data_IF_576383059004
#
_entry.id   IF_576383059004
#
_cell.length_a   1.000
_cell.length_b   1.000
_cell.length_c   1.000
_cell.angle_alpha   90.00
_cell.angle_beta   90.00
_cell.angle_gamma   90.00
#
_symmetry.space_group_name_H-M   'P 1'
#
loop_
_entity.id
_entity.type
_entity.pdbx_description
1 polymer ?
#
# COMPACT_ATOMS: atom_id res chain seq x y z
N UNK A 1 18.17 18.64 -8.03
CA UNK A 1 19.18 17.55 -7.73
C UNK A 1 19.47 17.52 -6.23
N UNK A 2 20.39 18.87 -5.71
CA UNK A 2 20.57 19.20 -4.34
C UNK A 2 19.93 18.77 -3.46
N UNK A 3 18.54 19.10 -3.62
CA UNK A 3 17.30 18.68 -2.59
C UNK A 3 17.04 17.79 -2.05
N UNK A 4 17.39 16.13 -2.89
CA UNK A 4 17.48 14.77 -2.72
C UNK A 4 18.87 14.95 -1.86
N UNK A 5 19.30 15.19 -2.15
CA UNK A 5 21.13 15.06 -1.57
C UNK A 5 21.16 15.49 -0.30
N UNK A 6 20.36 16.47 -0.19
CA UNK A 6 20.28 17.10 1.60
C UNK A 6 19.07 16.30 2.33
N UNK A 7 18.02 15.93 1.82
CA UNK A 7 17.17 14.95 2.36
C UNK A 7 17.90 13.84 2.90
N UNK A 8 18.57 13.11 1.75
CA UNK A 8 19.58 11.81 2.24
C UNK A 8 20.33 12.11 3.13
N UNK A 9 20.66 13.15 3.58
CA UNK A 9 21.77 13.06 3.93
C UNK A 9 21.19 13.16 5.90
N UNK A 10 20.03 13.52 6.38
CA UNK A 10 19.28 13.51 7.33
C UNK A 10 17.87 12.28 7.23
N UNK A 11 18.20 11.48 6.52
CA UNK A 11 16.97 10.02 6.81
C UNK A 11 16.83 9.43 7.99
N UNK A 12 18.27 8.95 8.42
CA UNK A 12 18.70 8.44 9.84
C UNK A 12 18.07 8.99 10.60
N UNK A 13 17.70 10.24 11.38
CA UNK A 13 17.29 11.08 11.87
C UNK A 13 15.83 11.36 11.74
N UNK A 14 15.12 11.08 10.60
CA UNK A 14 13.27 11.48 10.19
C UNK A 14 12.63 10.30 11.28
N UNK A 15 11.53 11.03 11.77
CA UNK A 15 10.65 10.04 11.95
C UNK A 15 9.79 9.22 10.85
N UNK A 16 8.98 8.17 11.19
CA UNK A 16 8.28 7.86 10.27
C UNK A 16 7.23 8.75 9.18
N UNK A 17 6.63 9.89 9.74
CA UNK A 17 5.88 10.68 8.78
C UNK A 17 6.74 11.39 7.77
N UNK A 18 7.63 12.02 8.55
CA UNK A 18 8.71 12.74 7.61
C UNK A 18 10.07 11.79 6.74
N UNK A 19 9.91 10.63 6.80
CA UNK A 19 9.97 9.44 5.76
C UNK A 19 8.82 9.76 4.39
N UNK A 20 7.74 9.29 5.20
CA UNK A 20 6.46 9.33 4.01
C UNK A 20 6.43 10.60 3.25
N UNK A 21 6.65 11.70 3.80
CA UNK A 21 7.10 13.19 2.96
C UNK A 21 7.61 13.04 2.07
N UNK A 22 9.20 12.22 2.94
CA UNK A 22 10.69 12.47 1.86
C UNK A 22 10.41 11.28 0.53
N UNK A 23 9.20 10.37 0.79
CA UNK A 23 8.46 9.52 0.10
C UNK A 23 8.26 9.79 -0.97
N UNK A 24 7.04 10.59 -1.02
CA UNK A 24 5.85 11.60 -1.29
C UNK A 24 6.61 12.77 -2.29
N UNK A 25 7.53 13.15 -2.22
CA UNK A 25 8.59 14.61 -2.30
C UNK A 25 9.38 14.19 -3.22
N UNK A 26 9.90 12.85 -2.87
CA UNK A 26 10.45 12.09 -4.10
C UNK A 26 9.88 11.08 -5.21
N UNK A 27 8.69 10.57 -5.04
CA UNK A 27 7.31 10.34 -6.46
C UNK A 27 7.65 11.28 -7.34
N UNK A 28 7.10 12.76 -6.29
CA UNK A 28 6.57 13.44 -7.15
C UNK A 28 7.77 14.42 -7.84
N UNK A 29 9.10 14.19 -7.54
CA UNK A 29 10.33 15.16 -8.06
C UNK A 29 10.34 14.67 -9.50
N UNK A 30 10.56 15.71 -10.43
CA UNK A 30 11.42 15.46 -12.25
C UNK A 30 12.41 15.39 -11.61
N UNK A 31 12.79 13.89 -11.48
CA UNK A 31 14.45 13.30 -11.23
C UNK A 31 14.35 11.70 -11.68
N UNK A 32 15.62 11.80 -12.66
CA UNK A 32 15.55 10.21 -12.98
C UNK A 32 14.98 9.24 -12.23
N UNK A 33 15.01 8.30 -12.52
CA UNK A 33 14.27 6.94 -12.52
C UNK A 33 15.29 6.25 -11.38
N UNK A 34 16.65 6.30 -11.70
CA UNK A 34 17.45 5.43 -11.13
C UNK A 34 17.67 6.64 -9.68
N UNK A 35 17.46 7.54 -9.64
CA UNK A 35 17.78 8.19 -8.68
C UNK A 35 16.84 8.18 -8.00
N UNK A 36 15.37 8.24 -7.87
CA UNK A 36 14.16 7.83 -7.46
C UNK A 36 14.44 6.60 -6.82
N UNK A 37 14.74 5.44 -7.43
CA UNK A 37 14.96 4.11 -6.62
C UNK A 37 15.98 4.21 -5.87
N UNK A 38 16.97 4.84 -5.95
CA UNK A 38 17.86 4.70 -5.04
C UNK A 38 17.60 5.49 -3.68
N UNK A 39 17.33 6.64 -4.15
CA UNK A 39 16.56 6.98 -2.43
C UNK A 39 15.29 6.39 -1.84
N UNK A 40 14.16 5.91 -2.81
CA UNK A 40 13.66 4.80 -2.14
C UNK A 40 13.93 4.15 -1.17
N UNK A 41 14.89 3.34 -1.82
CA UNK A 41 15.60 1.74 -1.53
C UNK A 41 16.42 2.19 -0.01
N UNK A 42 16.75 4.08 0.07
CA UNK A 42 17.10 4.23 1.56
C UNK A 42 16.13 4.72 2.43
N UNK A 43 14.86 5.16 1.92
CA UNK A 43 13.57 5.14 3.03
C UNK A 43 13.08 3.78 3.23
N UNK A 44 12.90 2.73 2.28
CA UNK A 44 12.82 1.18 2.87
C UNK A 44 13.61 0.97 4.26
N UNK A 45 14.84 1.15 3.92
CA UNK A 45 15.90 0.61 5.18
C UNK A 45 16.17 1.52 6.49
N UNK A 46 15.48 2.73 6.31
CA UNK A 46 15.17 3.58 7.52
C UNK A 46 13.69 3.21 8.57
N UNK A 47 12.62 3.09 7.60
CA UNK A 47 11.70 2.75 7.92
C UNK A 47 11.24 1.70 8.73
N UNK A 48 12.28 0.40 8.25
CA UNK A 48 12.43 -0.79 8.91
C UNK A 48 13.00 -0.73 10.41
N UNK A 49 14.31 0.49 10.26
CA UNK A 49 15.19 0.61 11.31
C UNK A 49 14.43 1.68 12.75
N UNK A 50 13.36 2.29 12.28
CA UNK A 50 12.67 3.14 13.01
C UNK A 50 11.74 1.60 14.27
N UNK A 51 11.62 1.98 15.53
CA UNK A 51 11.05 1.24 16.18
C UNK A 51 9.96 1.52 15.70
N UNK A 52 8.67 0.84 16.22
CA UNK A 52 7.31 1.18 16.05
C UNK A 52 6.66 1.96 16.79
N UNK A 53 7.39 3.50 16.84
CA UNK A 53 6.48 4.17 17.64
C UNK A 53 4.97 4.41 17.39
N UNK A 54 4.27 5.41 18.29
CA UNK A 54 2.59 5.35 18.24
C UNK A 54 2.32 6.72 17.59
N UNK A 55 3.64 6.82 16.51
CA UNK A 55 3.01 8.49 15.77
C UNK A 55 2.00 7.76 14.60
N UNK A 56 1.17 8.77 14.66
CA UNK A 56 0.05 8.00 13.15
C UNK A 56 1.38 8.99 11.44
N UNK A 57 1.10 8.58 10.71
CA UNK A 57 1.76 8.26 9.69
C UNK A 57 0.73 8.29 8.13
N UNK A 58 0.22 8.34 7.28
CA UNK A 58 -0.47 7.65 5.81
C UNK A 58 0.97 6.73 5.59
N UNK A 59 0.56 5.35 6.22
CA UNK A 59 0.87 4.21 5.47
C UNK A 59 0.54 3.75 4.85
N UNK A 60 -0.64 3.60 4.68
CA UNK A 60 -1.15 3.43 2.57
C UNK A 60 -0.29 4.33 1.98
N UNK A 61 -0.23 5.64 1.92
CA UNK A 61 0.36 6.58 0.66
C UNK A 61 1.72 6.33 0.88
N UNK A 62 2.64 5.65 1.96
CA UNK A 62 4.02 5.54 2.08
C UNK A 62 4.15 3.81 1.08
N UNK A 63 3.27 3.21 1.52
CA UNK A 63 2.92 1.49 0.90
C UNK A 63 3.06 1.79 -0.73
N UNK A 64 2.14 2.47 -0.90
CA UNK A 64 1.85 2.61 -2.58
C UNK A 64 2.79 3.04 -3.30
N UNK A 65 3.85 4.51 -2.42
CA UNK A 65 4.55 4.90 -3.30
C UNK A 65 5.67 4.12 -3.00
N UNK A 66 6.34 3.58 -2.56
CA UNK A 66 7.21 2.23 -2.57
C UNK A 66 7.05 1.15 -3.73
N UNK A 67 6.04 0.51 -3.52
CA UNK A 67 5.31 -0.21 -4.42
C UNK A 67 5.52 0.77 -5.84
N UNK A 68 5.26 1.30 -5.83
CA UNK A 68 4.56 2.03 -7.47
C UNK A 68 6.29 1.63 -8.43
N UNK A 69 7.63 2.03 -7.43
CA UNK A 69 8.61 1.85 -8.41
C UNK A 69 9.57 1.14 -7.77
N UNK A 70 8.63 -0.50 -7.34
CA UNK A 70 9.25 -1.68 -6.78
C UNK A 70 10.47 -1.81 -5.80
N UNK A 71 10.55 -1.14 -5.21
CA UNK A 71 11.73 -0.77 -4.37
C UNK A 71 11.54 -1.00 -2.76
N UNK A 72 10.24 -1.81 -2.86
CA UNK A 72 9.83 -2.02 -1.35
C UNK A 72 10.70 -3.48 -0.82
N UNK A 73 10.95 -3.63 0.21
CA UNK A 73 11.55 -5.09 1.02
C UNK A 73 10.50 -5.67 1.44
N UNK A 74 10.62 -6.80 1.90
CA UNK A 74 9.57 -7.77 2.45
C UNK A 74 9.95 -7.45 4.05
N UNK A 75 10.58 -6.75 4.63
CA UNK A 75 10.88 -6.12 5.99
C UNK A 75 10.11 -4.75 6.26
N UNK A 76 10.13 -4.15 5.04
CA UNK A 76 9.64 -3.32 4.75
C UNK A 76 8.07 -2.55 4.71
N UNK A 77 7.61 -4.25 3.64
CA UNK A 77 6.37 -3.76 3.66
C UNK A 77 5.27 -4.52 4.81
N UNK A 78 6.59 -5.73 5.83
CA UNK A 78 5.90 -6.40 6.73
C UNK A 78 5.44 -5.00 8.05
N UNK A 79 6.45 -4.33 7.82
CA UNK A 79 6.58 -2.95 8.91
C UNK A 79 5.28 -2.48 8.91
N UNK A 80 5.57 -1.96 7.51
CA UNK A 80 3.97 -0.72 7.31
C UNK A 80 2.59 -1.51 7.31
N UNK A 81 2.69 -2.86 6.80
CA UNK A 81 1.59 -3.50 6.93
C UNK A 81 1.15 -4.05 8.82
N UNK A 82 1.96 -3.90 9.28
CA UNK A 82 1.58 -3.71 10.53
C UNK A 82 1.41 -2.40 11.20
N UNK A 83 1.69 -1.43 11.21
CA UNK A 83 0.80 -0.22 11.17
C UNK A 83 0.08 0.03 10.78
N UNK A 84 -0.53 0.02 9.56
CA UNK A 84 -1.56 -0.26 8.91
C UNK A 84 -2.89 -0.87 9.42
N UNK A 85 -2.80 -2.22 10.09
CA UNK A 85 -3.35 -2.72 10.97
C UNK A 85 -3.50 -2.19 12.70
N UNK A 86 -2.69 -1.65 12.78
CA UNK A 86 -3.29 -0.52 14.16
C UNK A 86 -4.05 0.16 13.91
N UNK A 87 -3.95 1.06 12.51
CA UNK A 87 -4.73 2.41 12.23
C UNK A 87 -5.97 2.36 11.05
N UNK A 88 -6.60 0.80 10.39
CA UNK A 88 -7.20 0.32 10.08
C UNK A 88 -8.52 0.63 10.35
N UNK A 89 -8.83 1.54 11.84
CA UNK A 89 -10.08 2.39 12.52
C UNK A 89 -10.23 3.80 12.09
N UNK A 90 -8.85 3.90 11.25
CA UNK A 90 -8.79 5.70 10.87
C UNK A 90 -8.62 5.98 9.56
N UNK A 91 -9.18 4.68 8.75
CA UNK A 91 -8.66 5.12 6.94
C UNK A 91 -10.36 5.77 6.36
N UNK A 92 -9.89 6.26 5.38
CA UNK A 92 -10.65 6.72 4.64
C UNK A 92 -10.69 5.46 3.49
N UNK A 93 -11.95 5.61 2.79
CA UNK A 93 -12.02 5.06 1.28
C UNK A 93 -10.98 5.04 0.39
N UNK A 94 -10.45 6.07 0.27
CA UNK A 94 -9.03 6.04 -0.52
C UNK A 94 -7.63 5.23 -0.27
N UNK A 95 -7.77 5.07 1.51
CA UNK A 95 -7.06 4.32 1.74
C UNK A 95 -6.70 2.79 2.00
N UNK A 96 -8.00 2.43 1.77
CA UNK A 96 -8.43 0.99 1.24
C UNK A 96 -8.36 0.54 -0.05
N UNK A 97 -8.54 1.94 -0.39
CA UNK A 97 -8.05 1.27 -2.26
C UNK A 97 -6.19 1.65 -2.86
N UNK A 98 -5.32 2.65 -1.97
CA UNK A 98 -4.25 2.41 -1.94
C UNK A 98 -3.34 0.83 -1.79
N UNK A 99 -3.92 0.39 -0.52
CA UNK A 99 -3.51 -0.51 0.21
C UNK A 99 -4.26 -1.99 -0.83
N UNK A 100 -5.19 -1.95 -0.87
CA UNK A 100 -5.77 -3.03 -1.79
C UNK A 100 -4.75 -3.49 -3.36
N UNK A 101 -4.65 -2.08 -4.09
CA UNK A 101 -3.78 -1.99 -5.08
C UNK A 101 -2.71 -2.45 -5.12
N UNK A 102 -2.15 -2.67 -3.85
CA UNK A 102 -0.38 -2.51 -3.61
C UNK A 102 -0.68 -3.79 -3.62
N UNK A 103 -1.28 -4.88 -2.41
CA UNK A 103 -1.86 -6.02 -2.47
C UNK A 103 -1.78 -6.95 -3.46
N UNK A 104 -2.55 -6.37 -4.28
CA UNK A 104 -2.86 -7.49 -5.47
C UNK A 104 -1.28 -7.53 -6.45
N UNK A 105 -0.45 -6.36 -6.66
CA UNK A 105 0.65 -6.07 -7.41
C UNK A 105 1.51 -7.32 -6.93
N UNK A 106 1.30 -7.53 -5.49
CA UNK A 106 2.34 -9.07 -5.21
C UNK A 106 2.00 -10.05 -5.33
N UNK A 107 0.48 -10.52 -5.45
CA UNK A 107 0.19 -11.53 -5.75
C UNK A 107 -0.06 -11.78 -7.17
N UNK A 108 -0.56 -10.59 -7.88
CA UNK A 108 -1.01 -10.93 -9.75
C UNK A 108 0.39 -10.95 -10.47
N UNK A 109 1.16 -11.79 -10.95
CA UNK A 109 2.20 -11.60 -11.60
C UNK A 109 1.99 -11.04 -13.29
N UNK A 110 2.27 -9.51 -13.55
CA UNK A 110 2.12 -9.04 -14.76
C UNK A 110 2.72 -9.32 -15.60
N UNK A 111 2.42 -9.64 -16.90
CA UNK A 111 3.80 -10.08 -18.20
C UNK A 111 4.76 -9.60 -18.18
N UNK A 112 5.01 -8.19 -18.12
CA UNK A 112 5.91 -7.53 -18.28
C UNK A 112 7.28 -8.27 -16.81
N UNK A 113 6.71 -8.65 -15.70
CA UNK A 113 7.91 -8.53 -14.60
C UNK A 113 8.49 -9.98 -13.63
N UNK A 114 8.60 -10.93 -15.56
CA UNK A 114 8.87 -12.35 -14.43
C UNK A 114 10.27 -11.99 -14.37
N UNK A 115 10.87 -11.45 -14.70
CA UNK A 115 12.68 -11.54 -14.57
C UNK A 115 12.87 -10.86 -12.92
N UNK A 116 11.90 -9.84 -12.41
CA UNK A 116 11.97 -9.33 -10.89
C UNK A 116 11.52 -10.35 -9.98
N UNK A 117 10.70 -10.97 -10.60
CA UNK A 117 9.91 -12.61 -9.71
C UNK A 117 10.12 -13.42 -8.40
N UNK A 118 11.86 -12.96 -8.46
CA UNK A 118 12.77 -14.13 -7.76
C UNK A 118 12.51 -13.90 -6.32
N UNK A 119 12.62 -12.00 -6.08
CA UNK A 119 12.83 -11.82 -4.91
C UNK A 119 10.70 -11.05 -3.97
N UNK A 120 10.58 -11.64 -4.77
CA UNK A 120 8.92 -11.54 -4.23
C UNK A 120 8.18 -12.28 -3.45
N UNK A 121 8.07 -13.68 -3.59
CA UNK A 121 7.51 -14.55 -2.84
C UNK A 121 7.68 -14.97 -1.97
N UNK A 122 7.68 -13.71 -1.02
CA UNK A 122 7.25 -13.52 0.54
C UNK A 122 5.94 -12.45 0.88
N UNK A 123 5.71 -11.38 -0.11
CA UNK A 123 4.77 -10.62 0.01
C UNK A 123 3.26 -10.40 -0.07
N UNK A 124 2.80 -11.89 0.22
CA UNK A 124 1.47 -12.35 0.94
C UNK A 124 1.42 -11.88 1.72
N UNK A 125 0.09 -11.12 2.25
CA UNK A 125 -1.02 -11.20 3.37
C UNK A 125 -2.14 -11.12 4.04
N UNK A 126 -2.45 -12.54 3.49
CA UNK A 126 -4.28 -13.06 3.38
C UNK A 126 -4.54 -12.23 5.11
N UNK A 127 -4.01 -11.92 6.14
CA UNK A 127 -4.63 -11.57 6.96
C UNK A 127 -5.30 -10.06 7.01
N UNK A 128 -4.41 -9.36 5.88
CA UNK A 128 -4.48 -7.97 5.75
C UNK A 128 -5.62 -7.90 4.50
N UNK A 129 -5.55 -9.05 3.80
CA UNK A 129 -6.58 -9.15 2.62
C UNK A 129 -8.06 -9.16 3.44
N UNK A 130 -8.44 -10.28 4.47
CA UNK A 130 -9.26 -10.51 5.05
C UNK A 130 -9.87 -9.62 5.90
N UNK A 131 -8.74 -8.71 6.89
CA UNK A 131 -9.48 -7.21 7.49
C UNK A 131 -9.57 -6.49 7.06
N UNK A 132 -8.83 -5.57 5.64
CA UNK A 132 -9.49 -5.00 4.74
C UNK A 132 -11.20 -5.65 4.42
N UNK A 133 -10.95 -6.90 3.88
CA UNK A 133 -11.98 -7.43 3.11
C UNK A 133 -13.74 -6.93 4.26
N UNK A 134 -13.36 -7.63 5.68
CA UNK A 134 -14.01 -7.51 6.84
C UNK A 134 -14.48 -5.77 6.61
N UNK A 135 -13.72 -5.06 7.36
CA UNK A 135 -13.83 -3.64 7.30
C UNK A 135 -14.68 -3.17 6.02
N UNK A 136 -14.43 -2.99 4.65
CA UNK A 136 -14.31 -2.97 3.51
C UNK A 136 -16.82 -3.27 3.44
N UNK A 137 -16.86 -5.21 4.14
CA UNK A 137 -18.26 -5.13 3.98
C UNK A 137 -18.97 -4.32 4.85
N UNK A 138 -18.04 -4.22 6.25
CA UNK A 138 -18.94 -3.32 7.42
C UNK A 138 -19.26 -1.62 7.23
N UNK A 139 -18.03 -1.21 6.37
CA UNK A 139 -18.38 0.47 5.93
C UNK A 139 -18.58 0.82 4.30
N UNK A 140 -19.62 -0.17 4.01
CA UNK A 140 -19.74 -0.28 2.49
C UNK A 140 -20.24 1.35 2.06
N UNK A 141 -20.86 1.97 3.12
CA UNK A 141 -21.74 2.59 2.38
C UNK A 141 -20.80 4.40 3.04
N UNK A 142 -19.62 4.52 2.88
CA UNK A 142 -19.02 5.33 2.99
C UNK A 142 -18.25 5.64 1.97
N UNK A 143 -18.04 4.34 0.94
CA UNK A 143 -17.37 4.49 -0.52
C UNK A 143 -18.50 4.73 -1.43
N UNK A 144 -17.65 5.53 -2.42
CA UNK A 144 -18.53 5.72 -3.12
C UNK A 144 -18.36 4.24 -4.31
N UNK A 145 -19.39 4.22 -5.20
CA UNK A 145 -19.96 3.07 -6.73
C UNK A 145 -18.58 2.51 -6.62
N UNK A 146 -17.88 3.23 -7.51
CA UNK A 146 -16.15 3.09 -7.76
C UNK A 146 -15.19 2.49 -6.87
N UNK A 147 -15.35 3.63 -5.80
CA UNK A 147 -14.41 2.81 -4.75
C UNK A 147 -14.14 1.47 -4.32
N UNK A 148 -15.58 1.42 -4.17
CA UNK A 148 -16.16 -0.04 -3.63
C UNK A 148 -15.67 -1.27 -4.38
N UNK A 149 -15.96 -0.86 -6.21
CA UNK A 149 -15.55 -2.03 -7.04
C UNK A 149 -14.43 -1.77 -7.58
N UNK A 150 -13.66 -1.20 -6.92
CA UNK A 150 -11.76 -1.36 -7.24
C UNK A 150 -11.72 -1.88 -6.24
N UNK A 151 -11.80 -1.79 -5.05
CA UNK A 151 -11.43 -2.40 -3.62
C UNK A 151 -11.94 -3.44 -3.56
N UNK A 152 -13.22 -4.34 -4.08
CA UNK A 152 -13.34 -5.28 -4.00
C UNK A 152 -12.97 -6.28 -4.81
N UNK A 153 -12.52 -5.91 -6.07
CA UNK A 153 -11.83 -6.61 -7.27
C UNK A 153 -10.30 -6.95 -6.58
N UNK A 154 -9.88 -5.81 -6.28
CA UNK A 154 -8.38 -6.07 -6.30
C UNK A 154 -8.43 -7.19 -4.89
N UNK A 155 -9.23 -6.88 -3.74
CA UNK A 155 -9.27 -7.95 -2.74
C UNK A 155 -9.37 -9.78 -2.94
N UNK A 156 -10.47 -9.64 -4.05
CA UNK A 156 -11.00 -11.11 -4.93
C UNK A 156 -9.30 -11.15 -5.19
N UNK A 157 -8.42 -10.67 -5.62
CA UNK A 157 -7.26 -10.56 -6.82
C UNK A 157 -6.10 -10.95 -5.75
N UNK A 158 -5.57 -10.44 -4.68
CA UNK A 158 -4.62 -10.11 -4.12
C UNK A 158 -4.66 -11.46 -3.30
N UNK A 159 -5.26 -12.71 -3.34
CA UNK A 159 -5.27 -13.73 -2.78
C UNK A 159 -6.59 -13.58 -1.90
N UNK A 160 -7.37 -14.66 -2.06
CA UNK A 160 -9.51 -14.45 -1.99
C UNK A 160 -9.46 -14.28 -0.73
N UNK A 161 -9.99 -13.54 -0.26
CA UNK A 161 -10.44 -13.55 1.63
C UNK A 161 -11.16 -14.90 1.72
N UNK A 162 -11.54 -14.81 2.64
CA UNK A 162 -12.55 -16.04 3.18
C UNK A 162 -13.53 -16.37 2.27
N UNK A 163 -13.95 -17.53 1.97
CA UNK A 163 -15.08 -17.91 1.41
C UNK A 163 -16.53 -17.01 1.65
N UNK A 164 -16.73 -16.52 2.63
CA UNK A 164 -17.68 -16.03 3.79
C UNK A 164 -17.45 -14.62 3.06
N UNK A 165 -16.33 -13.99 3.28
CA UNK A 165 -16.03 -12.39 3.12
C UNK A 165 -16.56 -12.19 1.88
N UNK A 166 -15.56 -13.26 1.21
CA UNK A 166 -16.07 -13.09 -0.84
C UNK A 166 -17.03 -13.22 -0.98
N UNK A 167 -18.11 -14.03 -0.65
CA UNK A 167 -19.61 -13.86 -0.80
C UNK A 167 -20.04 -12.69 -0.79
N UNK A 168 -19.71 -11.90 0.79
CA UNK A 168 -20.85 -10.85 1.07
C UNK A 168 -19.94 -9.35 0.39
N UNK A 169 -19.10 -9.75 0.32
CA UNK A 169 -18.25 -8.38 -0.85
C UNK A 169 -18.66 -8.69 -1.69
N UNK A 170 -18.53 -9.83 -2.72
CA UNK A 170 -19.66 -9.38 -3.81
C UNK A 170 -21.03 -9.27 -4.06
N UNK A 171 -21.68 -10.04 -2.84
CA UNK A 171 -23.23 -9.81 -2.83
C UNK A 171 -23.72 -8.11 -2.66
N UNK A 172 -22.94 -7.40 -1.80
CA UNK A 172 -22.71 -6.41 -1.74
C UNK A 172 -22.60 -5.54 -3.43
N UNK A 173 -21.76 -5.48 -3.47
CA UNK A 173 -20.85 -5.23 -5.47
C UNK A 173 -21.94 -5.28 -6.35
N UNK A 174 -22.91 -6.39 -6.24
CA UNK A 174 -24.36 -6.34 -6.89
C UNK A 174 -25.42 -5.40 -6.69
N UNK A 175 -25.22 -4.69 -5.52
CA UNK A 175 -26.30 -3.67 -5.08
C UNK A 175 -26.02 -2.35 -5.60
N UNK A 176 -24.98 -2.05 -5.91
CA UNK A 176 -24.33 -0.45 -6.29
C UNK A 176 -24.93 -0.27 -7.45
N UNK A 177 -25.42 0.67 -8.32
CA UNK A 177 -26.21 0.30 -9.48
C UNK A 177 -25.30 0.64 -9.70
N UNK A 178 -24.58 0.85 -11.51
CA UNK A 178 -23.60 0.93 -12.21
C UNK A 178 -23.43 2.55 -12.66
N UNK A 179 -23.62 2.96 -12.38
CA UNK A 179 -23.72 4.88 -12.80
C UNK A 179 -22.63 5.19 -13.60
N UNK A 180 -23.48 5.05 -14.71
CA UNK A 180 -22.25 5.09 -16.32
C UNK A 180 -22.67 6.66 -16.61
N UNK A 181 -21.64 7.10 -15.80
CA UNK A 181 -21.38 8.66 -16.07
C UNK A 181 -20.28 9.29 -17.55
#
# INVERSE_FOLDING_TARGET
MACLEELKRHLSRMDTPQLTDAAIFAYKAYISGDMKVNFLQQINQAVVKQSPERRTYDAPKLLEVLAMHHTITEECFNAICRDIYRAVDLFEPVDYQRTSRVLVRFTVPLIHVIQRQLKRENMENLKMVNMLSKRTIDHWEEFSEYQYHCVARDLTLAGPPFMSLLTDLWSRNRCVPITIV
#
